data_IF_463243581976
#
_entry.id   IF_463243581976
#
_cell.length_a   1.000
_cell.length_b   1.000
_cell.length_c   1.000
_cell.angle_alpha   90.00
_cell.angle_beta   90.00
_cell.angle_gamma   90.00
#
_symmetry.space_group_name_H-M   'P 1'
#
loop_
_entity.id
_entity.type
_entity.pdbx_description
1 polymer ?
#
# COMPACT_ATOMS: atom_id res chain seq x y z
N UNK A 1 -5.67 -14.74 -10.68
CA UNK A 1 -6.66 -14.76 -9.75
C UNK A 1 -5.78 -14.62 -8.31
N UNK A 2 -5.36 -13.37 -7.42
CA UNK A 2 -4.28 -12.77 -6.82
C UNK A 2 -5.40 -13.33 -5.01
N UNK A 3 -4.68 -14.45 -4.67
CA UNK A 3 -4.63 -14.71 -3.42
C UNK A 3 -4.07 -14.34 -2.25
N UNK A 4 -4.88 -13.39 -1.44
CA UNK A 4 -3.19 -13.12 0.07
C UNK A 4 -3.06 -14.42 0.63
N UNK A 5 -2.23 -15.37 -0.07
CA UNK A 5 -1.82 -16.59 0.73
C UNK A 5 -0.19 -16.02 0.57
N UNK A 6 0.68 -15.15 0.83
CA UNK A 6 2.09 -15.01 0.72
C UNK A 6 2.11 -13.39 -0.12
N UNK A 7 2.66 -13.13 -1.30
CA UNK A 7 2.96 -12.27 -1.81
C UNK A 7 2.40 -11.80 -3.08
N UNK A 8 1.68 -10.50 -3.03
CA UNK A 8 1.23 -10.16 -4.41
C UNK A 8 1.85 -8.50 -5.24
N UNK A 9 2.28 -8.52 -6.29
CA UNK A 9 2.80 -7.74 -6.96
C UNK A 9 2.04 -7.14 -7.60
N UNK A 10 1.60 -5.40 -7.36
CA UNK A 10 0.95 -4.64 -8.34
C UNK A 10 1.44 -3.83 -9.70
N UNK A 11 0.73 -3.95 -10.66
CA UNK A 11 1.00 -3.37 -11.28
C UNK A 11 1.05 -2.03 -11.36
N UNK A 12 2.27 -1.14 -11.37
CA UNK A 12 3.32 0.18 -11.29
C UNK A 12 3.97 0.69 -12.75
N UNK A 13 3.16 2.14 -12.55
CA UNK A 13 3.94 2.81 -13.46
C UNK A 13 5.78 2.34 -13.11
N UNK A 14 6.77 2.83 -14.01
CA UNK A 14 8.45 2.94 -13.67
C UNK A 14 8.44 4.39 -13.16
N UNK A 15 9.29 4.46 -12.77
CA UNK A 15 10.04 3.47 -11.71
C UNK A 15 9.65 2.67 -10.43
N UNK A 16 8.34 3.04 -10.01
CA UNK A 16 7.92 2.14 -8.89
C UNK A 16 7.69 0.87 -8.90
N UNK A 17 7.53 0.25 -8.23
CA UNK A 17 7.29 -1.13 -7.35
C UNK A 17 6.32 -1.20 -6.05
N UNK A 18 4.97 -1.96 -6.08
CA UNK A 18 4.30 -2.11 -5.32
C UNK A 18 4.04 -3.64 -4.64
N UNK A 19 4.62 -3.98 -3.76
CA UNK A 19 4.08 -5.36 -3.32
C UNK A 19 3.53 -5.20 -2.08
N UNK A 20 2.55 -5.79 -1.86
CA UNK A 20 1.75 -6.74 -1.06
C UNK A 20 1.61 -8.03 -0.09
N UNK A 21 2.11 -7.74 1.00
CA UNK A 21 3.00 -9.47 2.06
C UNK A 21 1.57 -9.34 2.62
N UNK A 22 0.80 -10.73 2.65
CA UNK A 22 0.15 -11.54 4.23
C UNK A 22 0.96 -11.33 4.92
N UNK A 23 0.92 -10.63 6.59
CA UNK A 23 1.77 -11.41 7.81
C UNK A 23 0.67 -11.59 8.86
N UNK A 24 0.84 -12.84 9.19
CA UNK A 24 -0.03 -13.32 10.54
C UNK A 24 0.28 -12.43 11.56
N UNK A 25 -0.44 -12.19 12.59
CA UNK A 25 -0.21 -11.74 13.56
C UNK A 25 -1.10 -12.41 15.08
N UNK A 26 -0.69 -13.30 15.84
CA UNK A 26 -1.67 -13.87 16.31
C UNK A 26 -2.95 -14.85 15.66
N UNK A 27 -4.22 -14.37 16.17
CA UNK A 27 -4.95 -14.58 15.06
C UNK A 27 -5.37 -13.89 13.98
N UNK A 28 -4.98 -13.12 13.77
CA UNK A 28 -5.65 -11.65 12.99
C UNK A 28 -4.52 -11.86 11.20
N UNK A 29 -5.15 -11.48 10.49
CA UNK A 29 -4.33 -11.77 9.25
C UNK A 29 -4.29 -10.53 8.55
N UNK A 30 -2.93 -9.52 8.75
CA UNK A 30 -2.56 -8.53 8.09
C UNK A 30 -2.05 -8.15 6.77
N UNK A 31 -1.93 -6.98 6.49
CA UNK A 31 -0.75 -7.19 5.34
C UNK A 31 0.18 -5.93 5.34
N UNK A 32 1.37 -5.80 4.68
CA UNK A 32 2.44 -5.08 4.51
C UNK A 32 2.23 -4.22 3.36
N UNK A 33 2.51 -3.00 3.03
CA UNK A 33 2.32 -2.72 1.48
C UNK A 33 3.71 -2.21 1.04
N UNK A 34 4.67 -2.63 0.49
CA UNK A 34 5.92 -2.17 -0.06
C UNK A 34 5.52 -1.46 -1.13
N UNK A 35 6.15 0.21 -0.75
CA UNK A 35 6.48 1.12 -2.35
C UNK A 35 7.62 1.19 -2.35
N UNK A 36 8.53 0.82 -3.29
CA UNK A 36 9.70 0.98 -3.43
C UNK A 36 9.75 2.37 -4.12
N UNK A 37 10.83 3.54 -3.72
CA UNK A 37 10.60 4.28 -4.41
C UNK A 37 12.98 4.50 -4.78
N UNK A 38 13.46 3.61 -4.49
CA UNK A 38 14.86 2.97 -4.87
C UNK A 38 15.63 4.00 -5.94
N UNK A 39 14.59 3.94 -6.97
CA UNK A 39 15.65 5.04 -7.64
C UNK A 39 15.07 6.36 -7.69
N UNK A 40 14.08 6.99 -7.01
CA UNK A 40 14.14 8.45 -6.45
C UNK A 40 15.34 8.58 -5.54
N UNK A 41 15.09 8.05 -4.54
CA UNK A 41 16.56 7.69 -3.60
C UNK A 41 17.43 8.07 -3.85
N UNK A 42 18.31 7.07 -4.94
CA UNK A 42 19.43 7.02 -5.61
C UNK A 42 19.93 8.51 -6.48
N UNK A 43 18.93 9.33 -6.69
CA UNK A 43 18.71 10.49 -7.65
C UNK A 43 18.66 12.25 -5.96
N UNK A 44 18.49 12.00 -5.16
CA UNK A 44 18.10 12.83 -3.78
C UNK A 44 17.10 13.40 -4.07
N UNK A 45 16.03 12.70 -4.84
CA UNK A 45 14.94 13.33 -5.95
C UNK A 45 13.84 12.89 -4.47
N UNK A 46 13.27 13.56 -3.81
CA UNK A 46 12.04 13.61 -2.70
C UNK A 46 10.80 13.30 -3.38
N UNK A 47 9.93 12.04 -3.17
CA UNK A 47 8.56 11.86 -3.25
C UNK A 47 7.78 11.73 -2.52
N UNK A 48 6.43 12.33 -2.52
CA UNK A 48 5.44 11.99 -1.44
C UNK A 48 4.65 10.70 -2.04
N UNK A 49 4.29 9.39 -0.96
CA UNK A 49 3.51 8.58 -1.64
C UNK A 49 2.07 8.83 -0.86
N UNK A 50 1.07 8.28 -1.25
CA UNK A 50 0.03 8.26 -0.88
C UNK A 50 -0.46 6.76 -1.57
N UNK A 51 -1.07 6.04 -0.46
CA UNK A 51 -2.13 4.48 -0.44
C UNK A 51 -3.34 4.46 0.18
N UNK A 52 -4.06 4.36 -0.66
CA UNK A 52 -5.80 3.98 -0.42
C UNK A 52 -5.51 2.91 -0.33
N UNK A 53 -6.01 2.03 0.57
CA UNK A 53 -6.78 0.62 0.87
C UNK A 53 -8.11 0.54 0.87
N UNK A 54 -9.12 0.16 -0.41
CA UNK A 54 -10.62 -0.22 -0.05
C UNK A 54 -10.82 -1.07 0.59
N UNK A 55 -11.58 -1.31 1.80
CA UNK A 55 -11.96 -2.86 2.21
C UNK A 55 -13.24 -3.42 1.04
N UNK A 56 -13.67 -5.01 1.46
CA UNK A 56 -14.18 -5.71 0.96
C UNK A 56 -15.75 -5.16 1.36
N UNK A 57 -16.79 -5.05 -0.25
CA UNK A 57 -17.88 -4.09 -0.01
C UNK A 57 -18.54 -4.58 1.17
N UNK A 58 -18.92 -3.65 1.67
CA UNK A 58 -19.89 -3.96 3.23
C UNK A 58 -18.95 -3.83 4.54
N UNK A 59 -17.70 -3.68 4.06
CA UNK A 59 -16.58 -3.30 5.53
C UNK A 59 -15.80 -1.90 5.47
N UNK A 60 -16.94 -0.99 6.02
CA UNK A 60 -16.08 0.08 6.28
C UNK A 60 -15.65 1.19 5.43
N UNK A 61 -14.92 2.15 5.72
CA UNK A 61 -14.78 3.44 4.64
C UNK A 61 -13.22 2.58 4.82
N UNK A 62 -12.71 3.76 3.07
CA UNK A 62 -11.20 3.53 2.34
C UNK A 62 -10.48 4.09 3.54
N UNK A 63 -9.65 3.57 3.57
CA UNK A 63 -8.27 4.01 4.75
C UNK A 63 -6.87 4.31 3.85
N UNK A 64 -6.44 5.68 4.09
CA UNK A 64 -5.33 5.93 3.57
C UNK A 64 -4.36 6.68 4.86
N UNK A 65 -2.81 5.96 4.18
CA UNK A 65 -1.86 6.22 4.45
C UNK A 65 -0.62 7.37 3.58
N UNK A 66 -0.09 8.08 4.21
CA UNK A 66 1.01 8.64 3.62
C UNK A 66 2.37 8.79 3.94
N UNK A 67 3.43 9.06 3.29
CA UNK A 67 4.59 8.55 3.28
C UNK A 67 5.10 9.70 2.65
N UNK A 68 6.04 10.43 2.77
CA UNK A 68 7.14 11.11 2.40
C UNK A 68 8.49 10.51 2.83
N UNK A 69 9.11 10.69 1.41
CA UNK A 69 9.92 9.49 0.97
C UNK A 69 11.57 10.96 0.45
N UNK A 70 12.70 10.28 1.10
CA UNK A 70 14.04 11.00 0.99
C UNK A 70 14.90 10.01 0.87
N UNK A 71 15.02 9.16 1.36
CA UNK A 71 16.45 8.14 0.86
C UNK A 71 15.96 6.56 1.19
N UNK A 72 14.59 6.44 2.15
CA UNK A 72 15.01 4.65 2.67
C UNK A 72 13.75 3.70 2.34
N UNK A 73 14.12 3.11 2.09
CA UNK A 73 12.87 1.66 1.67
C UNK A 73 11.69 2.04 3.08
N UNK A 74 10.31 2.03 2.80
CA UNK A 74 9.34 1.95 3.65
C UNK A 74 8.22 1.05 3.13
N UNK A 75 7.94 0.08 4.25
CA UNK A 75 6.59 -0.74 4.35
C UNK A 75 5.61 0.18 4.68
N UNK A 76 4.22 0.05 4.07
CA UNK A 76 3.08 0.69 5.32
C UNK A 76 2.59 -0.53 5.63
N UNK A 77 2.27 -0.93 6.97
CA UNK A 77 2.22 -2.06 7.45
C UNK A 77 0.42 -1.77 8.08
N UNK A 78 -0.28 -2.48 8.02
CA UNK A 78 -1.75 -2.86 8.31
C UNK A 78 -1.65 -3.14 9.51
N UNK A 79 -2.65 -2.93 10.38
CA UNK A 79 -3.07 -1.63 10.65
C UNK A 79 -2.30 -0.57 11.29
N UNK A 80 -1.14 -0.70 11.72
CA UNK A 80 -0.37 0.36 12.25
C UNK A 80 -0.65 2.08 11.36
N UNK A 81 -0.17 1.88 10.19
CA UNK A 81 -0.04 3.29 9.21
C UNK A 81 -1.43 3.78 8.82
N UNK A 82 -2.04 2.69 9.32
CA UNK A 82 -4.02 3.19 8.90
C UNK A 82 -4.64 3.31 9.99
N UNK A 83 -4.46 3.26 11.28
CA UNK A 83 -4.86 3.03 12.09
C UNK A 83 -5.70 3.96 12.32
N UNK A 84 -7.02 3.94 12.34
CA UNK A 84 -8.18 4.47 13.37
C UNK A 84 -9.24 3.12 13.55
N UNK A 85 -9.88 2.47 13.02
CA UNK A 85 -10.87 1.56 13.41
C UNK A 85 -11.48 -0.26 12.37
N UNK A 86 -9.79 -0.33 11.77
CA UNK A 86 -10.50 -1.36 11.02
C UNK A 86 -9.61 -3.07 11.40
N UNK A 87 -10.18 -3.91 11.82
CA UNK A 87 -9.46 -5.33 11.78
C UNK A 87 -9.72 -5.69 10.06
N UNK A 88 -8.65 -5.57 9.65
CA UNK A 88 -8.25 -6.95 8.50
C UNK A 88 -9.25 -8.08 8.55
N UNK A 89 -9.80 -7.89 8.12
CA UNK A 89 -11.25 -9.41 7.32
C UNK A 89 -10.74 -10.28 5.92
N UNK A 90 -11.17 -10.92 6.02
CA UNK A 90 -11.27 -11.94 5.03
C UNK A 90 -11.84 -11.77 3.73
N UNK A 91 -11.48 -11.21 2.61
CA UNK A 91 -12.42 -10.46 1.06
C UNK A 91 -11.33 -9.82 0.35
N UNK A 92 -11.72 -9.09 -0.49
CA UNK A 92 -11.03 -8.39 -2.02
C UNK A 92 -10.82 -7.23 -1.54
N UNK A 93 -9.58 -6.23 -1.26
CA UNK A 93 -9.34 -5.19 -1.02
C UNK A 93 -8.64 -4.66 -2.49
N UNK A 94 -9.50 -3.80 -2.90
CA UNK A 94 -8.89 -2.60 -3.45
C UNK A 94 -7.29 -1.47 -3.31
N UNK A 95 -6.82 -1.27 -4.00
CA UNK A 95 -5.50 -0.95 -3.53
C UNK A 95 -4.81 0.28 -4.59
N UNK A 96 -4.90 1.70 -4.47
CA UNK A 96 -4.41 2.53 -4.96
C UNK A 96 -3.35 2.99 -4.80
N UNK A 97 -2.29 3.40 -5.50
CA UNK A 97 -0.69 3.95 -5.25
C UNK A 97 -0.42 4.99 -5.78
N UNK A 98 -0.52 6.50 -4.83
CA UNK A 98 -0.51 7.93 -5.60
C UNK A 98 0.87 8.53 -5.40
N UNK A 99 1.61 9.21 -6.31
CA UNK A 99 2.62 9.64 -6.17
C UNK A 99 2.77 11.41 -6.13
N UNK A 100 3.63 11.77 -5.99
CA UNK A 100 3.74 13.32 -5.90
C UNK A 100 5.07 14.18 -5.41
N UNK A 101 5.74 14.68 -6.84
CA UNK A 101 6.95 15.89 -6.76
C UNK A 101 7.10 16.63 -5.53
N UNK A 102 5.55 17.46 -5.13
CA UNK A 102 5.21 18.18 -3.98
C UNK A 102 4.05 18.00 -3.39
N UNK A 103 3.51 18.18 -1.98
CA UNK A 103 2.51 17.85 -2.02
C UNK A 103 1.48 18.43 -1.78
N UNK A 104 -0.06 17.72 -2.65
CA UNK A 104 -1.23 18.38 -3.15
C UNK A 104 -1.53 18.01 -4.62
N UNK A 105 -0.48 17.65 -5.48
CA UNK A 105 -0.32 17.24 -6.75
C UNK A 105 0.07 15.29 -7.30
N UNK A 106 -1.43 14.60 -7.00
CA UNK A 106 -0.78 13.52 -6.33
C UNK A 106 -1.12 12.68 -8.05
N UNK A 107 -0.40 12.01 -8.69
CA UNK A 107 -0.64 10.77 -9.77
C UNK A 107 -0.97 9.39 -9.51
N UNK A 108 -2.10 8.59 -9.87
CA UNK A 108 -1.72 7.19 -9.60
C UNK A 108 -0.72 6.70 -10.08
N UNK A 109 0.32 5.92 -9.65
CA UNK A 109 1.44 5.11 -10.00
C UNK A 109 1.11 3.45 -9.83
N UNK A 110 0.06 3.09 -9.13
CA UNK A 110 -0.26 1.78 -9.22
C UNK A 110 -1.70 1.85 -8.78
N UNK A 111 -2.58 0.65 -9.38
CA UNK A 111 -3.86 0.34 -8.73
C UNK A 111 -3.87 -1.54 -9.30
N UNK A 112 -4.88 -1.66 -8.11
CA UNK A 112 -4.93 -3.38 -8.43
C UNK A 112 -5.67 -3.86 -7.18
N UNK A 113 -5.43 -5.26 -7.31
CA UNK A 113 -6.23 -5.62 -6.00
C UNK A 113 -5.94 -7.17 -5.08
N UNK A 114 -5.97 -7.15 -3.96
CA UNK A 114 -5.37 -8.22 -3.30
C UNK A 114 -6.69 -9.10 -2.27
N UNK A 115 -6.45 -10.32 -2.37
CA UNK A 115 -7.68 -11.22 -1.24
C UNK A 115 -7.12 -11.67 0.13
N UNK A 116 -7.11 -10.86 0.96
CA UNK A 116 -7.38 -11.47 2.61
C UNK A 116 -7.86 -12.83 2.83
N UNK A 117 -7.41 -14.19 3.28
CA UNK A 117 -7.83 -15.27 3.03
C UNK A 117 -7.78 -15.93 4.57
#
# INVERSE_FOLDING_TARGET
MERCEGEARIPAAHPFTVEVRCVSFGYRTLFEIEVSTDYFARLDYPVWIRVTVDPPQGLGDSVTGFLFYDGDRRTFAWPREFAYYTEARTGRYDIRVEAAQRAGFFQTVASGSFTIR
#
